data_IF_793036333385
#
_entry.id   IF_793036333385
#
_cell.length_a   1.000
_cell.length_b   1.000
_cell.length_c   1.000
_cell.angle_alpha   90.00
_cell.angle_beta   90.00
_cell.angle_gamma   90.00
#
_symmetry.space_group_name_H-M   'P 1'
#
loop_
_entity.id
_entity.type
_entity.pdbx_description
1 polymer ?
#
# COMPACT_ATOMS: atom_id res chain seq x y z
N UNK A 1 -11.56 -10.21 13.13
CA UNK A 1 -10.34 -10.17 12.27
C UNK A 1 -11.04 -10.41 10.87
N UNK A 2 -11.45 -9.47 10.04
CA UNK A 2 -11.83 -9.61 9.12
C UNK A 2 -11.11 -9.10 7.99
N UNK A 3 -10.84 -9.98 6.49
CA UNK A 3 -9.66 -9.63 5.69
C UNK A 3 -10.74 -9.01 4.47
N UNK A 4 -9.66 -8.55 3.77
CA UNK A 4 -9.87 -7.28 2.80
C UNK A 4 -10.72 -8.36 1.61
N UNK A 5 -10.58 -10.13 1.60
CA UNK A 5 -11.56 -11.17 1.05
C UNK A 5 -11.10 -10.65 -1.14
N UNK A 6 -10.23 -10.28 -1.24
CA UNK A 6 -9.82 -10.07 -2.62
C UNK A 6 -10.25 -8.51 -3.36
N UNK A 7 -10.62 -7.67 -2.66
CA UNK A 7 -11.64 -6.70 -3.16
C UNK A 7 -10.81 -5.74 -2.25
N UNK A 8 -10.01 -4.12 -3.16
CA UNK A 8 -9.29 -3.26 -3.02
C UNK A 8 -10.16 -2.54 -2.88
N UNK A 9 -11.02 -2.02 -2.99
CA UNK A 9 -11.90 -0.97 -2.17
C UNK A 9 -12.33 -1.22 -0.60
N UNK A 10 -12.26 -2.93 -0.12
CA UNK A 10 -12.59 -3.19 1.02
C UNK A 10 -11.30 -3.23 1.79
N UNK A 11 -10.09 -2.71 1.51
CA UNK A 11 -8.96 -2.64 1.83
C UNK A 11 -8.10 -1.56 2.03
N UNK A 12 -9.04 -0.44 0.87
CA UNK A 12 -8.56 0.87 0.39
C UNK A 12 -9.24 1.76 1.48
N UNK A 13 -11.10 1.53 1.68
CA UNK A 13 -11.68 2.47 2.31
C UNK A 13 -12.72 2.21 3.68
N UNK A 14 -12.25 0.69 3.98
CA UNK A 14 -13.27 0.39 4.97
C UNK A 14 -12.48 -0.78 5.73
N UNK A 15 -11.81 -1.98 5.46
CA UNK A 15 -11.23 -2.58 6.57
C UNK A 15 -9.63 -2.00 6.71
N UNK A 16 -8.96 -1.33 5.64
CA UNK A 16 -7.50 -1.00 5.67
C UNK A 16 -7.64 0.56 6.38
N UNK A 17 -8.89 1.09 6.38
CA UNK A 17 -8.56 2.27 6.82
C UNK A 17 -9.02 2.48 8.66
N UNK A 18 -9.64 1.24 8.96
CA UNK A 18 -9.95 0.88 10.47
C UNK A 18 -8.54 0.98 10.91
N UNK A 19 -7.62 0.44 10.21
CA UNK A 19 -6.14 0.04 10.71
C UNK A 19 -5.08 0.82 10.17
N UNK A 20 -4.96 1.73 9.21
CA UNK A 20 -3.99 2.79 9.10
C UNK A 20 -3.11 3.48 9.79
N UNK A 21 -4.45 4.24 10.70
CA UNK A 21 -3.55 4.83 12.11
C UNK A 21 -3.37 4.29 12.73
N UNK A 22 -3.07 2.65 13.56
CA UNK A 22 -2.70 2.16 14.43
C UNK A 22 -1.08 1.76 13.42
N UNK A 23 -0.81 1.18 12.04
CA UNK A 23 -0.05 1.53 11.53
C UNK A 23 1.14 2.76 11.27
N UNK A 24 0.66 3.58 10.76
CA UNK A 24 1.07 5.16 11.38
C UNK A 24 2.04 5.03 12.10
N UNK A 25 1.00 5.39 13.77
CA UNK A 25 1.57 5.27 14.92
C UNK A 25 3.03 4.63 15.09
N UNK A 26 2.98 3.53 14.42
CA UNK A 26 4.41 2.70 14.85
C UNK A 26 5.17 3.43 13.43
N UNK A 27 4.58 3.70 12.48
CA UNK A 27 6.06 4.05 11.37
C UNK A 27 6.54 5.19 11.93
N UNK A 28 5.74 6.10 12.81
CA UNK A 28 6.00 7.66 13.21
C UNK A 28 6.98 7.56 14.41
N UNK A 29 6.62 6.42 15.20
CA UNK A 29 7.50 6.21 16.23
C UNK A 29 8.73 5.42 15.73
N UNK A 30 9.28 4.69 14.70
CA UNK A 30 10.65 4.30 14.10
C UNK A 30 10.65 5.24 13.35
N UNK A 31 10.41 5.96 12.80
CA UNK A 31 11.10 7.67 11.89
C UNK A 31 11.33 8.19 12.99
N UNK A 32 11.10 8.65 13.79
CA UNK A 32 11.13 9.21 15.51
C UNK A 32 12.68 8.94 15.95
N UNK A 33 12.65 7.33 15.80
CA UNK A 33 14.10 6.66 16.11
C UNK A 33 15.02 7.11 15.65
N UNK A 34 14.95 7.27 14.34
CA UNK A 34 16.09 7.84 13.37
C UNK A 34 16.67 9.44 13.58
N UNK A 35 18.23 9.68 13.49
CA UNK A 35 18.76 10.56 13.10
C UNK A 35 18.21 11.38 12.48
N UNK A 36 18.20 10.40 11.13
CA UNK A 36 18.31 10.79 9.87
C UNK A 36 17.53 9.80 8.59
N UNK A 37 16.20 9.81 8.64
CA UNK A 37 15.06 9.11 7.75
C UNK A 37 15.16 9.63 6.61
N UNK A 38 15.72 8.29 5.98
CA UNK A 38 16.20 8.62 3.96
C UNK A 38 15.11 8.52 3.16
N UNK A 39 14.28 7.34 3.64
CA UNK A 39 12.81 7.10 3.06
C UNK A 39 12.39 5.94 3.35
N UNK A 40 11.38 5.46 2.45
CA UNK A 40 10.49 4.55 2.83
C UNK A 40 10.40 2.91 2.04
N UNK A 41 10.30 1.69 2.13
CA UNK A 41 10.33 0.80 1.30
C UNK A 41 9.46 -0.23 1.47
N UNK A 42 7.68 0.08 0.42
CA UNK A 42 6.60 -0.82 0.45
C UNK A 42 6.80 -1.98 -0.15
N UNK A 43 6.68 -3.38 0.59
CA UNK A 43 6.59 -4.57 -0.42
C UNK A 43 4.98 -5.21 -0.22
N UNK A 44 4.25 -4.98 -1.72
CA UNK A 44 3.30 -5.36 -1.72
C UNK A 44 2.15 -5.55 -2.96
N UNK A 45 1.19 -6.51 -2.83
CA UNK A 45 0.80 -7.30 -4.17
C UNK A 45 -0.14 -6.11 -4.98
N UNK A 46 -0.03 -6.30 -6.29
CA UNK A 46 -1.06 -5.07 -6.56
C UNK A 46 -2.58 -6.20 -6.74
N UNK A 47 -2.30 -7.66 -7.09
CA UNK A 47 -3.92 -8.44 -7.38
C UNK A 47 -4.45 -8.98 -6.22
N UNK A 48 -3.86 -8.60 -4.76
CA UNK A 48 -4.80 -9.16 -3.91
C UNK A 48 -5.26 -7.80 -2.60
N UNK A 49 -6.60 -8.22 -2.62
CA UNK A 49 -7.43 -7.09 -1.65
C UNK A 49 -6.38 -6.46 -0.29
N UNK A 50 -5.87 -6.63 0.10
CA UNK A 50 -5.47 -6.07 1.26
C UNK A 50 -3.72 -5.34 0.84
N UNK A 51 -3.17 -6.23 -0.28
CA UNK A 51 -1.70 -5.70 -0.89
C UNK A 51 -1.94 -4.52 -1.44
N UNK A 52 -3.14 -4.40 -2.26
CA UNK A 52 -3.46 -3.71 -3.55
C UNK A 52 -4.15 -2.56 -2.61
N UNK A 53 -4.83 -2.63 -1.84
CA UNK A 53 -6.39 -1.40 -1.23
C UNK A 53 -5.28 -0.82 0.03
N UNK A 54 -5.39 -1.47 0.98
CA UNK A 54 -4.56 -1.25 2.46
C UNK A 54 -2.95 -0.65 1.51
N UNK A 55 -2.05 -1.16 1.38
CA UNK A 55 -0.67 -0.86 0.47
C UNK A 55 -0.48 0.56 -0.39
N UNK A 56 -1.68 0.93 -1.35
CA UNK A 56 -2.23 2.07 -1.48
C UNK A 56 -2.29 3.04 -0.43
N UNK A 57 -3.28 3.15 0.31
CA UNK A 57 -3.95 4.23 1.11
C UNK A 57 -2.65 4.44 1.85
N UNK A 58 -1.50 2.81 2.67
CA UNK A 58 -0.19 3.87 3.89
C UNK A 58 0.95 4.31 2.37
N UNK A 59 0.71 3.84 1.83
CA UNK A 59 2.22 4.80 1.13
C UNK A 59 1.38 6.20 0.83
N UNK A 60 -0.13 6.75 0.16
CA UNK A 60 -0.40 7.84 0.59
C UNK A 60 -0.50 8.80 1.49
N UNK A 61 -1.01 8.17 2.60
CA UNK A 61 -0.64 8.56 3.80
C UNK A 61 0.95 8.85 4.44
N UNK A 62 1.47 8.08 4.19
CA UNK A 62 3.22 8.10 4.20
C UNK A 62 3.45 9.68 3.77
N UNK A 63 2.83 9.48 2.68
CA UNK A 63 3.60 10.40 1.35
C UNK A 63 2.70 12.12 1.83
N UNK A 64 1.76 12.07 2.72
CA UNK A 64 1.02 13.43 3.33
C UNK A 64 1.91 13.42 4.35
N UNK A 65 2.17 13.05 5.63
CA UNK A 65 3.39 12.71 6.45
C UNK A 65 4.45 13.22 6.08
N UNK A 66 4.91 12.54 5.20
CA UNK A 66 6.33 12.79 5.25
C UNK A 66 6.94 13.38 3.37
N UNK A 67 6.10 14.24 2.94
CA UNK A 67 6.73 14.43 1.83
C UNK A 67 7.89 14.52 0.59
N UNK A 68 8.82 15.18 1.46
CA UNK A 68 10.45 15.22 1.42
C UNK A 68 11.10 13.73 0.93
N UNK A 69 10.26 12.84 1.72
CA UNK A 69 11.12 11.55 1.74
C UNK A 69 11.33 10.14 0.84
N UNK A 70 12.12 9.54 0.13
CA UNK A 70 11.78 8.72 -0.65
C UNK A 70 10.76 7.59 -0.62
N UNK A 71 9.91 7.66 -1.65
CA UNK A 71 8.84 6.18 -1.36
C UNK A 71 9.31 5.28 -2.68
N UNK A 72 9.64 4.02 -2.04
CA UNK A 72 10.46 3.35 -3.04
C UNK A 72 9.15 2.16 -2.61
N UNK A 73 8.90 1.62 -3.73
CA UNK A 73 7.44 0.32 -3.68
C UNK A 73 8.26 -0.79 -4.10
N UNK A 74 7.91 -2.23 -3.71
CA UNK A 74 8.07 -3.18 -4.58
C UNK A 74 6.98 -3.98 -4.78
N UNK A 75 6.30 -3.47 -6.14
CA UNK A 75 5.27 -4.25 -6.40
C UNK A 75 5.02 -5.66 -6.90
N UNK A 76 4.41 -6.83 -6.63
CA UNK A 76 4.45 -8.16 -7.18
C UNK A 76 2.39 -7.67 -8.16
N UNK A 77 3.47 -7.41 -9.47
CA UNK A 77 2.28 -7.96 -10.40
C UNK A 77 1.41 -8.88 -10.97
N UNK A 78 0.29 -9.08 -11.18
CA UNK A 78 -0.37 -10.01 -11.36
C UNK A 78 0.03 -10.75 -12.60
N UNK A 79 -0.04 -12.54 -12.38
CA UNK A 79 0.42 -12.95 -13.73
C UNK A 79 -0.49 -14.10 -14.36
N UNK A 80 -1.29 -14.00 -15.58
CA UNK A 80 -2.50 -14.65 -15.93
C UNK A 80 -2.02 -16.13 -16.26
N UNK A 81 -1.05 -16.76 -15.60
CA UNK A 81 -0.37 -18.38 -15.79
C UNK A 81 -0.34 -18.51 -14.08
N UNK A 82 -0.63 -17.78 -12.99
CA UNK A 82 -0.41 -17.96 -11.81
C UNK A 82 -1.43 -17.28 -10.81
N UNK A 83 -2.87 -17.07 -11.94
CA UNK A 83 -3.31 -16.10 -10.82
C UNK A 83 -4.77 -16.89 -10.44
N UNK A 84 -4.82 -16.73 -9.11
CA UNK A 84 -6.25 -17.61 -8.47
C UNK A 84 -7.87 -16.71 -8.34
N UNK A 85 -7.53 -15.39 -8.93
CA UNK A 85 -8.48 -14.61 -8.44
C UNK A 85 -8.74 -13.55 -9.74
N UNK A 86 -10.05 -14.24 -9.65
CA UNK A 86 -10.87 -13.30 -11.51
C UNK A 86 -10.43 -11.76 -11.57
N UNK A 87 -10.57 -11.26 -10.38
CA UNK A 87 -10.51 -9.68 -9.73
C UNK A 87 -9.11 -9.29 -9.79
N UNK A 88 -7.87 -10.02 -10.22
CA UNK A 88 -6.84 -9.03 -9.78
C UNK A 88 -6.54 -7.77 -10.75
N UNK A 89 -7.01 -8.14 -12.08
CA UNK A 89 -7.09 -6.97 -13.42
C UNK A 89 -7.58 -5.73 -12.41
N UNK A 90 -8.92 -6.19 -12.09
CA UNK A 90 -9.64 -4.49 -11.55
C UNK A 90 -8.16 -4.12 -10.39
N UNK A 91 -8.01 -4.98 -9.00
CA UNK A 91 -7.69 -4.75 -7.82
C UNK A 91 -5.71 -4.05 -8.36
N UNK A 92 -5.25 -4.39 -9.36
CA UNK A 92 -4.12 -3.69 -10.25
C UNK A 92 -4.32 -2.68 -10.50
N UNK A 93 -5.47 -2.20 -11.74
CA UNK A 93 -5.17 -1.10 -12.25
C UNK A 93 -6.15 -0.38 -11.26
N UNK A 94 -6.53 -0.21 -10.17
CA UNK A 94 -7.14 0.40 -8.98
C UNK A 94 -5.83 1.07 -8.71
N UNK A 95 -4.75 -0.31 -7.57
CA UNK A 95 -3.65 0.41 -7.21
C UNK A 95 -2.56 1.16 -7.89
N UNK A 96 -2.37 0.75 -9.43
CA UNK A 96 -1.41 1.45 -9.93
C UNK A 96 -1.72 2.50 -10.23
N UNK A 97 -3.41 3.28 -9.99
CA UNK A 97 -3.91 4.61 -10.22
C UNK A 97 -2.60 5.11 -9.17
N UNK A 98 -3.04 5.01 -7.58
CA UNK A 98 -2.80 5.84 -6.52
C UNK A 98 -0.86 5.52 -6.65
N UNK A 99 -0.55 4.49 -7.26
CA UNK A 99 0.97 4.35 -7.29
C UNK A 99 1.69 5.46 -7.67
N UNK A 100 0.96 5.47 -8.88
CA UNK A 100 1.88 6.48 -10.07
C UNK A 100 1.89 8.12 -9.64
N UNK A 101 0.75 8.55 -8.42
CA UNK A 101 0.78 9.57 -7.98
C UNK A 101 1.39 9.52 -6.77
N UNK A 102 1.81 8.66 -5.73
CA UNK A 102 2.46 8.26 -4.50
C UNK A 102 3.65 7.84 -4.68
N UNK A 103 4.13 6.80 -5.87
CA UNK A 103 5.44 6.23 -5.89
C UNK A 103 6.99 6.73 -6.25
N UNK A 104 7.71 7.52 -5.70
CA UNK A 104 9.15 7.50 -6.57
C UNK A 104 9.77 6.38 -7.71
N UNK A 105 9.55 5.53 -7.06
CA UNK A 105 10.44 4.01 -7.58
C UNK A 105 9.35 3.00 -7.20
N UNK A 106 9.81 1.86 -8.43
CA UNK A 106 8.52 0.68 -8.46
C UNK A 106 9.14 -0.42 -9.10
#
# INVERSE_FOLDING_TARGET
>A
QSGAGNNWAKGHYTEGAELVDAVLDVVRKEAEGTDCLQGFQITHSLGGGTGAGMGTLLISKIREEYPDRMMCTYSVVPSPKVSDTVVEPYNATLSVHQLVENSDET
#
